data_IF_504797986843
#
_entry.id   IF_504797986843
#
_cell.length_a   1.000
_cell.length_b   1.000
_cell.length_c   1.000
_cell.angle_alpha   90.00
_cell.angle_beta   90.00
_cell.angle_gamma   90.00
#
_symmetry.space_group_name_H-M   'P 1'
#
loop_
_entity.id
_entity.type
_entity.pdbx_description
1 polymer ?
#
# COMPACT_ATOMS: atom_id res chain seq x y z
N UNK A 1 27.90 7.22 -0.19
CA UNK A 1 26.57 6.70 -0.01
C UNK A 1 25.62 7.36 1.18
N UNK A 2 25.93 8.25 1.96
CA UNK A 2 24.94 8.57 3.13
C UNK A 2 23.59 9.52 1.87
N UNK A 3 23.57 10.11 0.85
CA UNK A 3 22.89 10.86 -0.10
C UNK A 3 22.05 9.96 -0.85
N UNK A 4 22.43 8.89 -1.32
CA UNK A 4 21.80 7.98 -1.61
C UNK A 4 20.84 7.08 -0.67
N UNK A 5 20.88 6.81 0.77
CA UNK A 5 20.09 6.59 1.60
C UNK A 5 19.07 7.73 2.61
N UNK A 6 19.49 8.79 1.91
CA UNK A 6 18.53 9.73 2.06
C UNK A 6 17.34 9.82 1.46
N UNK A 7 17.84 9.79 -0.11
CA UNK A 7 16.81 9.73 -1.60
C UNK A 7 16.02 8.30 -0.93
N UNK A 8 16.71 7.46 -0.73
CA UNK A 8 15.88 6.17 -1.11
C UNK A 8 14.97 6.11 0.29
N UNK A 9 15.50 6.22 1.32
CA UNK A 9 14.25 6.34 2.65
C UNK A 9 13.36 7.70 2.36
N UNK A 10 13.37 8.62 1.92
CA UNK A 10 12.63 9.75 1.79
C UNK A 10 11.80 9.03 0.58
N UNK A 11 11.98 8.82 -0.36
CA UNK A 11 10.91 8.23 -1.35
C UNK A 11 10.45 7.16 -1.07
N UNK A 12 10.87 6.21 0.01
CA UNK A 12 10.17 5.07 0.16
C UNK A 12 8.41 5.92 1.65
N UNK A 13 9.19 6.49 2.44
CA UNK A 13 8.48 7.15 3.10
C UNK A 13 6.92 8.13 2.55
N UNK A 14 7.92 8.88 1.66
CA UNK A 14 6.84 9.90 0.54
C UNK A 14 5.77 8.94 -0.32
N UNK A 15 6.45 7.64 -0.85
CA UNK A 15 5.54 6.43 -1.70
C UNK A 15 4.66 5.86 -0.48
N UNK A 16 4.93 5.62 0.74
CA UNK A 16 4.32 4.63 1.73
C UNK A 16 3.34 5.69 2.16
N UNK A 17 3.45 7.04 2.81
CA UNK A 17 2.37 8.01 2.96
C UNK A 17 1.24 8.37 2.33
N UNK A 18 1.86 8.69 0.76
CA UNK A 18 0.55 8.71 -0.37
C UNK A 18 -0.03 7.27 -0.41
N UNK A 19 0.37 5.92 -0.25
CA UNK A 19 -0.33 5.08 -0.53
C UNK A 19 -1.41 4.90 0.12
N UNK A 20 -1.03 4.81 1.50
CA UNK A 20 -1.66 4.61 2.93
C UNK A 20 -2.82 5.74 3.10
N UNK A 21 -1.79 7.19 2.88
CA UNK A 21 -3.30 7.73 2.96
C UNK A 21 -4.48 8.28 1.90
N UNK A 22 -4.36 8.15 0.69
CA UNK A 22 -5.16 7.83 -0.33
C UNK A 22 -6.04 6.59 -0.29
N UNK A 23 -5.34 5.82 -0.13
CA UNK A 23 -6.17 4.45 0.12
C UNK A 23 -7.41 4.66 1.37
N UNK A 24 -6.80 5.24 2.69
CA UNK A 24 -7.51 5.30 3.63
C UNK A 24 -8.19 6.37 3.27
N UNK A 25 -8.42 7.79 2.81
CA UNK A 25 -9.09 8.77 2.31
C UNK A 25 -10.28 8.02 1.45
N UNK A 26 -9.99 7.21 0.14
CA UNK A 26 -10.74 6.55 -0.74
C UNK A 26 -11.88 5.79 -0.08
N UNK A 27 -11.44 4.81 0.88
CA UNK A 27 -11.78 4.13 2.12
C UNK A 27 -12.98 4.40 2.81
N UNK A 28 -13.53 5.96 2.85
CA UNK A 28 -14.04 6.17 3.80
C UNK A 28 -14.75 7.35 2.88
N UNK A 29 -14.45 7.44 2.12
CA UNK A 29 -15.72 8.60 0.96
C UNK A 29 -15.83 7.97 -0.61
N UNK A 30 -17.27 7.49 -0.26
CA UNK A 30 -17.58 6.65 -1.38
C UNK A 30 -18.01 7.78 -2.60
N UNK A 31 -17.92 9.14 -2.64
CA UNK A 31 -18.08 9.49 -3.74
C UNK A 31 -16.16 10.10 -4.32
N UNK A 32 -15.65 9.76 -3.42
CA UNK A 32 -14.33 9.32 -4.17
C UNK A 32 -14.38 8.47 -4.94
N UNK A 33 -13.87 8.44 -6.14
CA UNK A 33 -13.98 7.72 -7.83
C UNK A 33 -12.45 6.80 -7.13
N UNK A 34 -12.73 6.01 -6.52
CA UNK A 34 -11.52 5.24 -6.15
C UNK A 34 -10.64 4.31 -7.94
N UNK A 35 -11.11 4.49 -8.63
CA UNK A 35 -11.08 4.22 -10.17
C UNK A 35 -9.61 4.85 -10.76
N UNK A 36 -9.95 6.43 -10.11
CA UNK A 36 -9.19 7.04 -10.49
C UNK A 36 -7.71 7.35 -9.67
N UNK A 37 -7.82 6.73 -8.75
CA UNK A 37 -6.50 6.60 -8.18
C UNK A 37 -6.12 5.37 -7.47
N UNK A 38 -6.65 4.06 -8.61
CA UNK A 38 -6.15 2.72 -8.41
C UNK A 38 -4.86 2.72 -9.18
N UNK A 39 -4.53 3.64 -10.46
CA UNK A 39 -3.36 3.37 -10.79
C UNK A 39 -1.87 3.84 -10.20
N UNK A 40 -2.58 5.45 -9.49
CA UNK A 40 -1.61 6.44 -8.85
C UNK A 40 -1.25 5.60 -7.60
N UNK A 41 -1.59 4.87 -6.97
CA UNK A 41 -1.41 3.78 -5.61
C UNK A 41 -0.88 2.79 -5.93
N UNK A 42 -0.74 2.01 -7.52
CA UNK A 42 -0.46 0.64 -7.39
C UNK A 42 1.27 1.33 -8.05
N UNK A 43 0.98 2.36 -8.59
CA UNK A 43 2.51 2.78 -8.70
C UNK A 43 3.56 3.39 -7.45
N UNK A 44 2.53 3.67 -6.37
CA UNK A 44 3.37 4.46 -4.96
C UNK A 44 3.57 2.85 -4.56
N UNK A 45 2.61 2.29 -4.59
CA UNK A 45 2.95 0.97 -3.56
C UNK A 45 4.09 -0.15 -4.37
N UNK A 46 4.20 0.12 -5.55
CA UNK A 46 5.16 -0.50 -6.53
C UNK A 46 6.59 0.32 -5.96
N UNK A 47 6.85 1.91 -6.04
CA UNK A 47 7.87 2.27 -5.73
C UNK A 47 7.86 1.89 -3.95
N UNK A 48 7.34 1.91 -2.84
CA UNK A 48 7.31 1.31 -1.45
C UNK A 48 8.57 -0.02 -1.44
N UNK A 49 8.16 -0.40 -2.33
CA UNK A 49 8.29 -2.34 -2.28
C UNK A 49 9.59 -2.00 -3.20
N UNK A 50 9.68 -1.03 -4.17
CA UNK A 50 11.06 -1.36 -5.10
C UNK A 50 12.88 -0.73 -3.91
N UNK A 51 12.04 0.56 -3.15
CA UNK A 51 12.91 1.15 -1.90
C UNK A 51 12.45 0.40 -0.90
N UNK A 52 11.88 -0.34 -0.24
CA UNK A 52 11.91 -0.99 1.05
C UNK A 52 12.99 -2.10 0.49
N UNK A 53 12.92 -3.10 -0.44
CA UNK A 53 13.94 -3.62 -1.33
C UNK A 53 15.12 -3.49 -1.25
N UNK A 54 15.48 -2.41 -1.69
CA UNK A 54 16.78 -1.35 -1.33
C UNK A 54 17.45 -1.27 -0.53
N UNK A 55 16.35 -0.65 0.83
CA UNK A 55 16.62 -0.37 2.21
C UNK A 55 17.28 -1.55 2.95
N UNK A 56 16.48 -2.82 2.44
CA UNK A 56 16.78 -4.09 3.18
C UNK A 56 18.26 -4.60 2.76
N UNK A 57 18.52 -4.13 1.36
CA UNK A 57 19.66 -4.40 0.67
C UNK A 57 21.09 -3.98 1.52
N UNK A 58 20.67 -2.32 2.41
CA UNK A 58 21.67 -1.21 3.05
C UNK A 58 21.93 -1.61 4.32
N UNK A 59 20.93 -2.15 4.75
CA UNK A 59 21.19 -2.15 6.19
C UNK A 59 20.85 -3.68 6.59
N UNK A 60 20.48 -4.61 6.52
CA UNK A 60 19.89 -5.75 6.75
C UNK A 60 21.81 -6.52 6.92
N UNK A 61 21.94 -6.62 8.13
CA UNK A 61 23.18 -7.21 8.64
C UNK A 61 23.19 -8.72 8.98
N UNK A 62 22.07 -9.66 8.34
CA UNK A 62 22.45 -11.01 8.31
C UNK A 62 21.67 -12.16 9.41
N UNK A 63 21.45 -10.97 10.75
CA UNK A 63 21.12 -11.88 11.53
C UNK A 63 19.21 -11.22 12.23
N UNK A 64 18.72 -12.36 11.60
CA UNK A 64 17.00 -11.83 12.17
C UNK A 64 16.43 -11.67 13.59
N UNK A 65 16.81 -10.55 14.30
CA UNK A 65 16.27 -9.83 15.42
C UNK A 65 14.61 -9.40 15.52
N UNK A 66 14.54 -9.37 16.79
CA UNK A 66 12.89 -8.74 16.76
C UNK A 66 12.62 -7.65 15.73
N UNK A 67 13.19 -6.88 15.68
CA UNK A 67 12.94 -5.92 14.48
C UNK A 67 13.08 -6.18 13.46
N UNK A 68 13.50 -7.34 13.03
CA UNK A 68 13.28 -7.81 11.81
C UNK A 68 12.11 -8.60 11.64
N UNK A 69 11.75 -9.30 12.69
CA UNK A 69 10.24 -10.01 12.73
C UNK A 69 9.01 -8.88 12.87
N UNK A 70 9.44 -8.22 13.29
CA UNK A 70 8.10 -6.77 13.11
C UNK A 70 8.04 -6.49 11.85
N UNK A 71 9.08 -5.75 11.28
CA UNK A 71 9.19 -5.52 9.97
C UNK A 71 8.61 -6.73 9.11
N UNK A 72 8.93 -7.72 8.87
CA UNK A 72 8.41 -8.82 8.02
C UNK A 72 7.39 -8.98 8.08
N UNK A 73 6.90 -8.78 9.53
CA UNK A 73 5.14 -8.41 9.80
C UNK A 73 4.43 -7.42 8.89
N UNK A 74 5.24 -6.67 8.84
CA UNK A 74 5.02 -4.99 8.23
C UNK A 74 4.82 -5.43 6.57
N UNK A 75 5.77 -6.01 6.01
CA UNK A 75 5.67 -6.15 4.77
C UNK A 75 5.00 -7.50 4.04
N UNK A 76 4.76 -8.24 5.37
CA UNK A 76 3.83 -9.58 4.37
C UNK A 76 2.14 -8.34 4.49
N UNK A 77 2.01 -7.60 5.69
CA UNK A 77 0.45 -6.92 5.85
C UNK A 77 0.35 -5.69 4.37
N UNK A 78 1.80 -5.18 4.07
CA UNK A 78 1.35 -4.77 2.61
C UNK A 78 0.98 -5.30 1.53
N UNK A 79 1.66 -6.60 1.43
CA UNK A 79 1.88 -8.09 0.22
C UNK A 79 0.33 -7.61 -0.02
N UNK A 80 0.18 -8.38 1.02
CA UNK A 80 -1.79 -8.56 1.07
C UNK A 80 -2.77 -7.26 0.90
N UNK A 81 -2.32 -5.74 1.18
CA UNK A 81 -2.59 -4.74 1.21
C UNK A 81 -2.81 -4.63 -0.59
N UNK A 82 -1.66 -4.78 -1.33
CA UNK A 82 -1.24 -4.37 -2.69
C UNK A 82 -2.07 -5.87 -3.24
N UNK A 83 -2.11 -7.12 -2.83
CA UNK A 83 -3.03 -7.95 -3.36
C UNK A 83 -4.42 -7.56 -3.68
N UNK A 84 -5.41 -6.99 -2.69
CA UNK A 84 -6.24 -6.54 -2.42
C UNK A 84 -7.10 -5.32 -3.23
N UNK A 85 -6.01 -4.74 -3.30
CA UNK A 85 -6.29 -3.49 -3.87
C UNK A 85 -5.98 -3.96 -5.94
N UNK A 86 -5.31 -4.95 -5.87
CA UNK A 86 -5.02 -5.89 -7.20
C UNK A 86 -6.41 -6.32 -7.39
N UNK A 87 -6.79 -6.85 -6.50
CA UNK A 87 -7.84 -7.69 -6.45
C UNK A 87 -9.13 -7.55 -6.85
N UNK A 88 -9.44 -6.58 -5.88
CA UNK A 88 -10.87 -6.21 -5.83
C UNK A 88 -10.73 -4.81 -6.41
N UNK A 89 -9.93 -3.29 -6.21
CA UNK A 89 -9.93 -2.54 -6.98
C UNK A 89 -9.60 -2.68 -8.64
N UNK A 90 -8.18 -3.11 -8.98
CA UNK A 90 -8.19 -3.37 -10.40
C UNK A 90 -8.92 -3.70 -11.23
N UNK A 91 -9.59 -5.24 -10.53
CA UNK A 91 -10.45 -6.31 -11.42
C UNK A 91 -11.89 -5.10 -11.94
N UNK A 92 -12.01 -4.55 -10.64
CA UNK A 92 -13.38 -3.51 -10.70
C UNK A 92 -13.34 -2.36 -11.59
N UNK A 93 -11.69 -1.83 -11.94
CA UNK A 93 -12.03 -0.78 -12.49
C UNK A 93 -11.70 -1.11 -13.63
N UNK A 94 -11.29 -2.13 -14.35
CA UNK A 94 -11.16 -2.93 -15.82
C UNK A 94 -12.43 -3.18 -16.47
N UNK A 95 -13.76 -3.52 -15.39
CA UNK A 95 -14.87 -4.07 -15.78
C UNK A 95 -15.79 -2.55 -16.00
N UNK A 96 -15.12 -1.67 -15.26
CA UNK A 96 -16.55 -0.29 -15.21
C UNK A 96 -16.52 0.07 -16.81
N UNK A 97 -15.39 0.11 -17.37
CA UNK A 97 -15.66 0.86 -18.70
C UNK A 97 -16.57 -0.34 -19.64
N UNK A 98 -17.19 -0.92 -19.59
CA UNK A 98 -18.19 -1.63 -20.32
C UNK A 98 -19.16 -1.98 -19.57
N UNK A 99 -19.73 -1.91 -18.06
CA UNK A 99 -20.43 -1.83 -17.43
C UNK A 99 -21.68 -1.12 -17.38
N UNK A 100 -22.84 -1.50 -17.38
CA UNK A 100 -24.50 -1.13 -17.45
C UNK A 100 -24.12 -0.10 -15.70
N UNK A 101 -25.25 0.76 -15.53
CA UNK A 101 -25.34 1.37 -14.97
C UNK A 101 -25.63 0.85 -13.18
N UNK A 102 -26.30 -0.48 -13.11
CA UNK A 102 -26.70 -1.39 -12.35
C UNK A 102 -25.47 -1.85 -11.46
N UNK A 103 -24.45 -2.46 -13.18
CA UNK A 103 -23.49 -3.25 -12.26
C UNK A 103 -22.63 -2.16 -12.02
N UNK A 104 -22.08 -0.83 -12.46
CA UNK A 104 -21.11 -0.03 -12.24
C UNK A 104 -21.32 0.21 -10.96
N UNK A 105 -22.71 0.39 -9.78
CA UNK A 105 -22.69 0.72 -8.68
C UNK A 105 -22.78 -0.33 -7.12
N UNK A 106 -22.22 -1.54 -8.23
CA UNK A 106 -21.33 -2.44 -7.22
C UNK A 106 -20.01 -3.24 -7.64
N UNK A 107 -19.52 -2.77 -8.84
CA UNK A 107 -18.06 -2.57 -8.66
C UNK A 107 -17.91 -1.60 -7.98
N UNK A 108 -18.31 -0.53 -7.76
CA UNK A 108 -17.79 0.68 -7.25
C UNK A 108 -18.26 0.21 -5.40
N UNK A 109 -19.06 -0.27 -4.76
CA UNK A 109 -19.51 -0.64 -4.15
C UNK A 109 -18.19 -1.78 -3.48
N UNK A 110 -17.71 -2.61 -4.37
CA UNK A 110 -16.69 -3.37 -4.62
C UNK A 110 -15.12 -3.02 -4.39
N UNK A 111 -15.04 -2.14 -5.30
CA UNK A 111 -13.78 -1.47 -4.82
C UNK A 111 -13.52 -0.52 -3.32
N UNK A 112 -14.71 -0.17 -3.06
CA UNK A 112 -14.88 0.70 -1.73
C UNK A 112 -14.47 -0.14 -0.70
N UNK A 113 -14.79 -1.52 -0.51
CA UNK A 113 -14.42 -2.32 -0.15
C UNK A 113 -13.25 -2.67 0.38
N UNK A 114 -12.28 -2.68 -0.65
CA UNK A 114 -10.81 -3.31 -1.12
C UNK A 114 -9.83 -2.26 -0.50
N UNK A 115 -10.50 -0.88 -0.90
CA UNK A 115 -9.95 0.24 -0.39
C UNK A 115 -9.97 0.11 1.29
N UNK A 116 -10.97 -0.32 2.18
CA UNK A 116 -11.33 -0.84 3.45
C UNK A 116 -10.51 -0.99 4.15
N UNK A 117 -10.49 -2.43 3.36
CA UNK A 117 -9.08 -3.96 3.84
C UNK A 117 -7.90 -3.61 3.68
N UNK A 118 -7.55 -2.92 2.13
CA UNK A 118 -6.10 -2.44 2.37
C UNK A 118 -5.91 -1.32 3.18
N UNK A 119 -6.61 -0.53 3.64
CA UNK A 119 -6.63 0.79 3.89
C UNK A 119 -6.03 0.53 5.67
N UNK A 120 -7.08 -0.42 6.40
CA UNK A 120 -6.29 -1.21 7.33
C UNK A 120 -5.40 -1.93 7.52
N UNK A 121 -4.86 -2.79 6.27
CA UNK A 121 -3.94 -3.45 6.70
C UNK A 121 -2.59 -2.39 6.30
N UNK A 122 -2.62 -1.56 5.65
CA UNK A 122 -1.68 -0.48 6.13
C UNK A 122 -1.69 0.43 7.27
N UNK A 123 -2.40 0.46 7.47
CA UNK A 123 -2.51 1.17 9.03
C UNK A 123 -1.70 0.36 9.49
N UNK A 124 -1.79 -0.92 9.92
CA UNK A 124 -0.93 -2.15 10.55
C UNK A 124 0.47 -2.09 10.06
N UNK A 125 1.05 -2.19 8.55
CA UNK A 125 2.24 -2.13 8.02
C UNK A 125 2.96 -0.91 8.33
N UNK A 126 2.39 0.28 8.53
CA UNK A 126 2.65 1.84 9.17
C UNK A 126 2.61 1.88 10.70
N UNK A 127 1.85 0.71 11.25
CA UNK A 127 2.57 0.49 13.18
C UNK A 127 3.76 -0.53 12.90
N UNK A 128 4.27 -1.95 12.31
CA UNK A 128 5.26 -2.37 12.21
C UNK A 128 6.39 -1.43 12.17
N UNK A 129 6.15 -0.47 11.19
CA UNK A 129 7.70 0.64 10.73
C UNK A 129 8.18 1.10 11.74
N UNK A 130 6.75 2.05 12.81
CA UNK A 130 7.07 2.87 13.16
C UNK A 130 7.54 2.38 14.69
N UNK A 131 6.95 1.22 15.58
CA UNK A 131 7.46 0.25 16.62
C UNK A 131 8.81 -0.53 16.34
N UNK A 132 8.90 -0.84 14.62
CA UNK A 132 10.21 -1.98 14.81
C UNK A 132 11.78 -0.83 15.66
N UNK A 133 11.80 0.04 15.82
CA UNK A 133 12.77 1.26 16.43
C UNK A 133 12.97 1.03 17.82
N UNK A 134 11.88 -0.12 18.21
CA UNK A 134 11.48 -0.10 19.49
C UNK A 134 12.52 -1.52 20.04
N UNK A 135 12.86 -2.16 19.31
CA UNK A 135 13.09 -3.39 19.32
C UNK A 135 14.61 -3.51 19.05
#
# INVERSE_FOLDING_TARGET
MQYVYIVVIGLHVMAGVFWAGTTIAVARDPDIRAERFFRPQMGAAGLVFLTGILLWYFFHEGVFGSMEKVLALGIVTALIAAGVQGALVGSASRQLAAADAATQTQLRAKMTRGERIAGGLLVITVFCMATARMF
#
